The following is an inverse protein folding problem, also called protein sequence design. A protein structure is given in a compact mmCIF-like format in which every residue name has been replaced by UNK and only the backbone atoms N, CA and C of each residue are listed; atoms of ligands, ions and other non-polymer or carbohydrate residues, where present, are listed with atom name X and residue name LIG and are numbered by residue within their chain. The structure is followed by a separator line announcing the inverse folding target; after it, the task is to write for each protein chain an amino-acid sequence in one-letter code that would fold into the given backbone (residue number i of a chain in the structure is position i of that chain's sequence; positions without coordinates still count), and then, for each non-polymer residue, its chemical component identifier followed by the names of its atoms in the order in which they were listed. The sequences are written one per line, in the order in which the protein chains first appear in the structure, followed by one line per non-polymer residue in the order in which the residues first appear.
data_IF_614893846390
#
_entry.id   IF_614893846390
#
_cell.length_a   1.000
_cell.length_b   1.000
_cell.length_c   1.000
_cell.angle_alpha   90.00
_cell.angle_beta   90.00
_cell.angle_gamma   90.00
#
_symmetry.space_group_name_H-M   'P 1'
#
loop_
_entity.id
_entity.type
_entity.pdbx_description
1 polymer ?
#
# COMPACT_ATOMS: atom_id res chain seq x y z
N UNK A 1 -18.82 13.17 -21.37
CA UNK A 1 -19.71 14.57 -21.10
C UNK A 1 -19.25 15.64 -22.07
N UNK A 2 -19.94 15.97 -22.84
CA UNK A 2 -19.64 17.20 -23.71
C UNK A 2 -19.47 18.66 -23.09
N UNK A 3 -18.82 19.22 -23.13
CA UNK A 3 -18.29 20.30 -22.17
C UNK A 3 -19.38 21.53 -22.71
N UNK A 4 -20.03 22.25 -21.83
CA UNK A 4 -20.73 23.08 -21.99
C UNK A 4 -19.82 24.24 -22.10
N UNK A 5 -20.05 25.49 -23.45
CA UNK A 5 -19.73 26.80 -23.23
C UNK A 5 -20.06 27.38 -22.28
N UNK A 6 -19.88 27.51 -21.43
CA UNK A 6 -20.26 28.92 -20.67
C UNK A 6 -18.85 30.55 -20.68
N UNK A 7 -19.63 31.56 -20.35
CA UNK A 7 -18.61 32.71 -20.46
C UNK A 7 -17.89 32.82 -19.05
N UNK A 8 -17.25 33.53 -18.71
CA UNK A 8 -16.54 34.14 -17.68
C UNK A 8 -17.80 34.57 -16.47
N UNK A 9 -18.59 35.42 -17.08
CA UNK A 9 -19.36 36.27 -16.49
C UNK A 9 -20.63 35.21 -16.02
N UNK A 10 -21.20 34.48 -16.95
CA UNK A 10 -21.78 33.34 -16.45
C UNK A 10 -21.57 31.77 -15.61
N UNK A 11 -20.03 32.06 -15.68
CA UNK A 11 -19.67 31.03 -14.24
C UNK A 11 -19.41 31.88 -13.29
N UNK A 12 -18.97 33.30 -13.05
CA UNK A 12 -18.98 34.14 -11.88
C UNK A 12 -20.44 33.92 -11.33
N UNK A 13 -21.21 34.20 -11.92
CA UNK A 13 -22.45 34.05 -11.16
C UNK A 13 -23.36 32.76 -11.02
N UNK A 14 -23.34 32.00 -11.59
CA UNK A 14 -23.42 30.90 -11.27
C UNK A 14 -22.21 29.98 -10.16
N UNK A 15 -21.37 30.66 -9.83
CA UNK A 15 -20.50 30.37 -8.43
C UNK A 15 -19.77 29.39 -8.80
N UNK A 16 -19.24 29.34 -9.93
CA UNK A 16 -17.96 27.98 -10.85
C UNK A 16 -16.89 28.38 -10.55
N UNK A 17 -15.77 27.86 -10.41
CA UNK A 17 -14.25 28.27 -10.06
C UNK A 17 -13.74 28.40 -11.44
N UNK A 18 -14.21 27.96 -12.65
CA UNK A 18 -13.65 27.95 -13.89
C UNK A 18 -14.76 27.69 -15.30
N UNK A 19 -14.53 28.12 -16.34
CA UNK A 19 -15.60 28.58 -17.32
C UNK A 19 -14.86 28.10 -18.37
N UNK A 20 -15.45 27.94 -19.64
CA UNK A 20 -15.11 26.99 -20.69
C UNK A 20 -15.92 27.85 -22.25
N UNK A 21 -15.19 27.99 -23.05
CA UNK A 21 -15.24 29.29 -24.06
C UNK A 21 -14.68 28.61 -25.53
N UNK A 22 -14.82 27.50 -25.57
CA UNK A 22 -14.22 26.51 -26.85
C UNK A 22 -13.52 27.38 -27.46
N UNK A 23 -12.60 28.59 -27.50
CA UNK A 23 -11.27 28.89 -27.90
C UNK A 23 -9.91 28.38 -27.45
N UNK A 24 -9.39 27.98 -28.05
CA UNK A 24 -7.54 28.03 -28.06
C UNK A 24 -7.17 29.10 -26.59
N UNK A 25 -6.17 28.87 -26.45
CA UNK A 25 -5.41 30.09 -25.21
C UNK A 25 -4.48 30.44 -25.45
N UNK A 26 -3.51 31.45 -25.90
CA UNK A 26 -2.43 31.25 -26.42
C UNK A 26 -1.28 30.94 -26.74
N UNK A 27 -1.38 29.75 -26.05
CA UNK A 27 -0.20 28.24 -25.93
C UNK A 27 -1.06 27.44 -27.20
N UNK A 28 -2.27 27.61 -27.74
CA UNK A 28 -3.23 26.75 -28.10
C UNK A 28 -3.77 25.73 -27.47
N UNK A 29 -3.64 25.90 -26.01
CA UNK A 29 -4.56 24.64 -25.44
C UNK A 29 -5.92 24.60 -25.58
N UNK A 30 -7.27 23.91 -25.42
CA UNK A 30 -8.37 24.40 -25.46
C UNK A 30 -8.88 23.50 -24.68
N UNK A 31 -8.66 24.15 -23.38
CA UNK A 31 -8.93 24.01 -22.17
C UNK A 31 -10.19 24.58 -21.43
N UNK A 32 -10.59 24.41 -20.24
CA UNK A 32 -11.06 25.28 -19.38
C UNK A 32 -10.59 26.01 -18.69
N UNK A 33 -11.11 27.56 -18.05
CA UNK A 33 -9.99 28.93 -17.77
C UNK A 33 -10.66 28.92 -16.43
N UNK A 34 -9.41 29.10 -15.54
CA UNK A 34 -9.81 29.54 -14.28
C UNK A 34 -10.45 31.14 -14.47
N UNK A 35 -11.36 31.22 -13.16
CA UNK A 35 -12.32 32.83 -13.08
C UNK A 35 -11.71 33.70 -12.70
N UNK A 36 -10.61 33.42 -11.83
CA UNK A 36 -9.68 34.25 -10.84
C UNK A 36 -8.21 34.89 -11.74
N UNK A 37 -7.85 33.48 -11.91
CA UNK A 37 -6.42 33.85 -12.96
C UNK A 37 -6.31 33.83 -14.28
N UNK A 38 -7.52 33.65 -14.76
CA UNK A 38 -7.67 33.67 -16.36
C UNK A 38 -6.94 32.89 -17.25
N UNK A 39 -5.99 31.19 -16.60
CA UNK A 39 -4.83 30.95 -17.09
C UNK A 39 -6.03 29.65 -17.48
N UNK A 40 -5.81 29.08 -18.67
CA UNK A 40 -6.05 27.98 -19.09
C UNK A 40 -5.20 26.81 -17.91
N UNK A 41 -6.14 25.78 -17.63
CA UNK A 41 -5.85 24.85 -16.96
C UNK A 41 -4.09 23.84 -17.81
N UNK A 42 -4.67 23.37 -18.92
CA UNK A 42 -3.19 22.91 -19.28
C UNK A 42 -1.68 23.70 -18.63
N UNK A 43 -2.14 25.37 -18.74
CA UNK A 43 -1.03 26.04 -18.88
C UNK A 43 -0.75 26.03 -17.50
N UNK A 44 -1.75 25.86 -16.31
CA UNK A 44 -1.35 25.96 -15.16
C UNK A 44 -0.74 24.88 -14.65
N UNK A 45 -1.18 23.54 -15.06
CA UNK A 45 -0.58 22.27 -14.68
C UNK A 45 0.84 22.26 -14.94
N UNK A 46 1.03 22.80 -16.66
CA UNK A 46 2.55 22.52 -16.89
C UNK A 46 3.64 23.29 -15.80
N UNK A 47 3.04 24.65 -15.68
CA UNK A 47 3.41 25.31 -14.91
C UNK A 47 4.32 24.69 -13.47
N UNK A 48 3.39 24.14 -13.13
CA UNK A 48 3.02 23.29 -11.97
C UNK A 48 3.76 22.18 -11.73
N UNK A 49 3.87 21.44 -13.60
CA UNK A 49 5.08 20.18 -14.03
C UNK A 49 6.42 20.93 -13.46
N UNK A 50 6.50 21.76 -14.31
CA UNK A 50 8.00 22.72 -14.59
C UNK A 50 8.13 22.63 -12.54
N UNK A 51 7.83 23.32 -11.75
CA UNK A 51 7.99 23.94 -10.49
C UNK A 51 8.23 22.46 -10.02
N UNK A 52 7.26 21.08 -10.24
CA UNK A 52 7.70 19.98 -9.67
C UNK A 52 8.97 19.42 -9.99
N UNK A 53 9.43 19.62 -11.06
CA UNK A 53 10.62 19.10 -12.16
C UNK A 53 12.02 19.90 -11.28
N UNK A 54 11.71 21.05 -11.02
CA UNK A 54 13.21 21.98 -10.41
C UNK A 54 13.30 21.76 -9.51
N UNK A 55 12.72 21.05 -8.58
CA UNK A 55 13.16 20.45 -6.83
C UNK A 55 11.93 19.52 -6.27
N UNK A 56 12.21 18.23 -6.79
CA UNK A 56 11.45 17.05 -7.01
C UNK A 56 11.21 16.21 -5.22
N UNK A 57 12.58 16.71 -4.50
CA UNK A 57 12.77 16.52 -3.59
C UNK A 57 12.38 17.69 -2.27
N UNK A 58 12.28 18.83 -2.36
CA UNK A 58 11.29 19.78 -1.74
C UNK A 58 9.90 19.26 -1.47
N UNK A 59 9.32 19.05 -2.70
CA UNK A 59 7.58 18.90 -2.90
C UNK A 59 7.64 17.26 -2.12
N UNK A 60 8.20 16.66 -2.25
CA UNK A 60 8.18 15.21 -1.96
C UNK A 60 8.12 15.59 -0.27
N UNK A 61 9.36 16.07 0.19
CA UNK A 61 9.08 16.58 1.71
C UNK A 61 8.45 17.26 2.15
N UNK A 62 7.74 18.20 1.22
CA UNK A 62 5.94 19.08 2.37
C UNK A 62 5.41 18.40 2.03
N UNK A 63 5.27 17.24 1.13
CA UNK A 63 3.81 16.60 0.83
C UNK A 63 3.93 15.78 1.99
N UNK A 64 5.00 14.92 2.88
CA UNK A 64 5.39 14.19 3.35
C UNK A 64 4.64 14.96 4.90
N UNK A 65 5.55 16.22 5.06
CA UNK A 65 4.87 16.82 6.23
C UNK A 65 3.66 17.36 6.27
N UNK A 66 2.65 17.47 4.96
CA UNK A 66 1.58 17.69 5.09
C UNK A 66 0.59 16.41 5.02
N UNK A 67 0.85 15.59 4.85
CA UNK A 67 0.70 13.85 5.17
C UNK A 67 0.72 13.61 6.81
N UNK A 68 1.76 13.87 7.43
CA UNK A 68 1.71 13.94 9.10
C UNK A 68 0.84 14.45 9.87
N UNK A 69 0.53 15.64 9.24
CA UNK A 69 -0.51 16.69 10.14
C UNK A 69 -1.82 16.45 9.93
N UNK A 70 -2.26 15.77 8.76
CA UNK A 70 -3.61 15.27 8.66
C UNK A 70 -4.10 13.83 9.32
N UNK A 71 -2.39 13.42 9.26
CA UNK A 71 -2.48 11.57 9.36
C UNK A 71 -3.79 11.93 11.43
N UNK A 72 -4.37 11.39 11.04
CA UNK A 72 -5.27 11.07 12.64
C UNK A 72 -4.22 10.52 13.85
N UNK A 73 -4.39 10.86 14.72
CA UNK A 73 -3.46 10.36 15.79
C UNK A 73 -4.15 9.41 15.93
N UNK A 74 -3.22 7.89 15.61
CA UNK A 74 -3.61 6.77 16.22
C UNK A 74 -3.83 6.69 17.57
N UNK A 75 -5.61 5.46 17.42
CA UNK A 75 -6.53 5.38 18.30
C UNK A 75 -5.52 5.01 19.18
N UNK A 76 -5.14 5.80 20.15
CA UNK A 76 -4.04 4.43 20.95
C UNK A 76 -5.32 4.46 22.52
N UNK A 77 -5.47 3.09 21.85
CA UNK A 77 -6.19 2.24 23.19
C UNK A 77 -5.61 2.17 24.45
N UNK A 78 -6.21 2.96 25.55
CA UNK A 78 -5.49 3.19 26.47
C UNK A 78 -5.65 1.92 27.54
N UNK A 79 -4.25 1.37 27.27
CA UNK A 79 -4.25 0.58 28.50
C UNK A 79 -4.41 1.33 29.26
N UNK A 80 -5.23 1.10 30.39
CA UNK A 80 -5.69 2.29 31.63
C UNK A 80 -4.29 2.56 32.25
N UNK A 81 -3.66 4.00 31.97
CA UNK A 81 -2.67 4.10 32.32
C UNK A 81 -2.60 4.55 33.92
N UNK A 82 -2.71 3.15 35.04
CA UNK A 82 -2.60 3.76 36.56
C UNK A 82 -1.41 5.04 36.33
N UNK A 83 -1.97 5.68 37.04
CA UNK A 83 -1.48 7.00 37.56
C UNK A 83 -0.15 6.72 37.86
N UNK A 84 0.98 7.17 37.89
CA UNK A 84 2.66 6.48 38.34
C UNK A 84 2.39 6.96 40.03
N UNK A 85 1.32 7.67 40.75
CA UNK A 85 0.80 7.78 42.18
C UNK A 85 0.18 6.54 42.25
N UNK A 86 -0.35 6.14 41.82
CA UNK A 86 -1.09 4.59 42.17
C UNK A 86 -0.61 3.29 42.20
N UNK A 87 0.51 3.58 41.38
CA UNK A 87 1.62 2.34 41.26
C UNK A 87 2.27 1.86 42.47
N UNK A 88 2.32 2.99 43.72
CA UNK A 88 2.80 3.14 44.67
C UNK A 88 2.44 2.47 45.58
N UNK A 89 1.89 1.79 45.76
CA UNK A 89 0.85 1.47 47.22
C UNK A 89 1.23 -0.04 47.33
N UNK A 90 2.53 -1.26 46.34
CA UNK A 90 2.34 -2.53 46.74
C UNK A 90 3.82 -2.62 46.30
N UNK A 91 4.93 -1.89 46.71
CA UNK A 91 6.22 -2.19 45.94
C UNK A 91 6.63 -1.97 48.20
N UNK A 92 6.65 -3.35 48.76
CA UNK A 92 7.20 -2.92 49.82
C UNK A 92 8.70 -3.08 49.77
N UNK A 93 9.19 -2.06 49.93
CA UNK A 93 10.41 -1.96 50.23
C UNK A 93 11.33 -2.77 51.06
N UNK A 94 11.85 -3.76 50.28
CA UNK A 94 12.37 -4.72 50.45
C UNK A 94 14.42 -4.18 49.91
N UNK A 95 15.05 -4.79 51.12
CA UNK A 95 16.29 -4.70 51.21
C UNK A 95 16.81 -5.48 50.24
N UNK A 96 18.19 -5.20 49.52
CA UNK A 96 18.74 -6.85 48.85
C UNK A 96 19.07 -7.89 49.95
N UNK A 97 19.87 -7.65 51.21
CA UNK A 97 20.22 -8.71 51.81
C UNK A 97 18.49 -9.99 51.76
N UNK A 98 17.54 -8.98 52.67
CA UNK A 98 16.10 -10.24 52.52
C UNK A 98 15.41 -10.72 51.10
N UNK A 99 16.19 -10.12 50.13
CA UNK A 99 15.35 -10.11 48.62
C UNK A 99 16.49 -11.45 48.47
N UNK A 100 17.62 -11.69 48.43
CA UNK A 100 18.52 -12.89 48.54
C UNK A 100 18.18 -14.07 49.53
N UNK A 101 17.62 -13.77 50.61
CA UNK A 101 17.67 -14.54 51.30
C UNK A 101 16.08 -15.88 50.95
N UNK A 102 15.24 -14.80 50.57
CA UNK A 102 14.29 -14.92 49.84
C UNK A 102 14.53 -15.48 48.23
N UNK A 103 15.48 -15.66 48.25
CA UNK A 103 15.69 -16.02 46.47
C UNK A 103 15.19 -15.46 45.50
N UNK A 104 14.73 -13.88 45.63
CA UNK A 104 13.99 -12.83 44.61
C UNK A 104 15.19 -12.33 43.64
N UNK A 105 15.08 -12.15 42.54
CA UNK A 105 15.31 -11.49 41.54
C UNK A 105 15.47 -10.04 41.47
N UNK A 106 14.63 -9.46 41.80
CA UNK A 106 14.74 -8.32 42.55
C UNK A 106 14.60 -7.45 43.66
N UNK A 107 15.11 -6.47 43.70
CA UNK A 107 14.46 -5.86 45.34
C UNK A 107 14.38 -4.44 44.57
N UNK A 108 13.38 -3.86 46.24
CA UNK A 108 12.87 -1.93 45.82
C UNK A 108 13.60 -1.72 46.31
N UNK A 109 14.40 -0.95 46.83
CA UNK A 109 14.71 -0.08 48.12
C UNK A 109 14.10 1.39 48.24
N UNK A 110 13.09 1.87 47.55
CA UNK A 110 12.06 3.04 47.70
C UNK A 110 13.34 4.26 47.44
N UNK A 111 14.29 4.04 46.99
CA UNK A 111 15.60 5.27 46.32
C UNK A 111 15.24 5.15 45.22
N UNK A 112 15.16 5.92 44.41
CA UNK A 112 15.49 6.32 43.14
C UNK A 112 17.26 6.09 42.43
N UNK A 113 17.32 5.92 41.81
CA UNK A 113 18.67 5.09 40.88
C UNK A 113 19.29 6.71 40.50
N UNK A 114 20.51 6.39 40.34
CA UNK A 114 21.44 7.88 39.51
C UNK A 114 20.89 8.33 38.25
N UNK A 115 19.88 7.44 37.44
CA UNK A 115 19.83 8.19 36.62
C UNK A 115 18.06 8.36 36.69
N UNK A 116 17.92 8.47 37.73
CA UNK A 116 16.52 9.06 38.35
C UNK A 116 15.36 8.03 38.64
N UNK A 117 15.33 6.91 37.50
CA UNK A 117 14.24 5.81 38.20
C UNK A 117 14.05 5.46 39.44
N UNK A 118 12.53 5.73 39.53
CA UNK A 118 12.13 4.66 40.93
C UNK A 118 11.76 3.50 40.58
N UNK A 119 12.52 2.23 40.70
CA UNK A 119 12.13 1.34 39.96
C UNK A 119 12.51 -0.08 40.73
N UNK A 120 12.35 -1.34 40.96
CA UNK A 120 13.44 -2.28 41.69
C UNK A 120 14.85 -2.30 40.57
N UNK A 121 15.26 -3.19 41.44
CA UNK A 121 16.65 -3.50 41.07
C UNK A 121 17.19 -4.91 41.13
N UNK A 122 18.02 -4.82 40.48
CA UNK A 122 18.20 -6.78 40.33
C UNK A 122 18.78 -7.17 41.19
N UNK A 123 19.07 -8.22 41.80
CA UNK A 123 19.73 -8.73 42.91
C UNK A 123 21.18 -8.90 42.70
N UNK A 124 21.43 -9.42 41.83
CA UNK A 124 22.44 -10.02 41.38
C UNK A 124 23.83 -8.74 40.60
N UNK A 125 23.43 -7.87 39.88
CA UNK A 125 24.03 -6.48 39.59
C UNK A 125 23.53 -5.28 40.10
N UNK A 126 22.63 -5.24 40.83
CA UNK A 126 22.77 -4.17 41.64
C UNK A 126 21.90 -2.88 40.86
N UNK A 127 21.53 -3.38 39.58
CA UNK A 127 21.55 -2.21 38.58
C UNK A 127 20.06 -2.21 38.41
N UNK A 128 19.12 -0.69 38.66
CA UNK A 128 17.72 -0.62 38.11
C UNK A 128 17.71 -1.15 37.27
N UNK A 129 16.26 -1.49 36.72
CA UNK A 129 15.46 -2.21 35.76
C UNK A 129 15.79 -1.82 34.22
N UNK A 130 15.04 -0.62 34.43
CA UNK A 130 15.30 0.78 33.59
C UNK A 130 16.52 0.65 32.89
N UNK A 131 17.45 1.04 33.53
CA UNK A 131 18.86 1.71 33.40
C UNK A 131 19.53 0.06 32.58
N UNK A 132 18.76 -1.16 33.00
CA UNK A 132 19.94 -2.26 32.39
C UNK A 132 18.34 -2.40 30.58
N UNK A 133 17.80 -2.11 30.53
CA UNK A 133 16.88 -2.30 29.21
C UNK A 133 17.07 -1.09 28.27
N UNK A 134 17.89 -0.15 29.34
CA UNK A 134 18.43 1.46 28.17
C UNK A 134 19.48 0.64 27.84
N UNK A 135 20.37 0.29 28.41
CA UNK A 135 21.98 -0.48 28.33
C UNK A 135 21.48 -1.33 27.01
N UNK A 136 20.56 -2.51 27.26
CA UNK A 136 20.42 -3.75 26.39
C UNK A 136 20.08 -2.87 25.04
N UNK A 137 19.12 -2.35 24.58
CA UNK A 137 18.40 -1.32 23.71
C UNK A 137 19.70 -0.87 22.55
N UNK A 138 20.25 -0.08 23.61
CA UNK A 138 22.11 0.27 23.27
C UNK A 138 22.49 -0.70 22.44
N UNK A 139 22.89 -1.78 23.12
CA UNK A 139 23.40 -2.37 22.85
C UNK A 139 23.03 -3.52 21.63
N UNK A 140 21.96 -3.42 21.46
CA UNK A 140 21.48 -4.11 20.26
C UNK A 140 21.00 -2.98 18.94
N UNK A 141 21.23 -1.72 19.13
CA UNK A 141 21.05 -0.81 17.86
C UNK A 141 22.33 -0.74 17.38
N UNK A 142 23.65 -0.89 18.37
CA UNK A 142 25.52 -0.26 18.10
C UNK A 142 25.84 -1.81 17.73
N UNK A 143 25.30 -3.28 18.44
CA UNK A 143 25.58 -4.59 17.82
C UNK A 143 23.98 -5.58 16.78
N UNK A 144 23.48 -4.41 16.04
CA UNK A 144 22.32 -4.72 15.28
C UNK A 144 22.73 -6.04 14.00
N UNK A 145 23.86 -6.07 13.47
CA UNK A 145 24.11 -6.98 12.29
C UNK A 145 24.13 -8.57 13.07
N UNK A 146 25.30 -8.08 14.36
CA UNK A 146 25.33 -9.54 15.03
C UNK A 146 24.20 -10.09 15.93
N UNK A 147 23.59 -9.10 16.46
CA UNK A 147 22.03 -10.05 16.54
C UNK A 147 21.75 -10.20 15.80
N UNK A 148 21.23 -9.82 14.64
CA UNK A 148 20.42 -10.63 13.25
C UNK A 148 21.50 -11.68 12.70
N UNK A 149 22.82 -11.28 12.81
CA UNK A 149 23.48 -12.94 12.35
C UNK A 149 23.05 -14.15 13.38
N UNK A 150 23.12 -13.78 14.27
CA UNK A 150 23.04 -15.07 15.32
C UNK A 150 21.22 -15.69 14.92
N UNK A 151 20.05 -14.29 14.72
CA UNK A 151 18.95 -14.72 14.78
C UNK A 151 18.43 -15.69 13.44
N UNK A 152 19.21 -14.62 12.81
CA UNK A 152 18.89 -15.81 11.53
C UNK A 152 19.97 -17.28 11.34
N UNK A 153 20.94 -17.78 12.11
CA UNK A 153 21.23 -18.87 12.41
C UNK A 153 20.34 -19.82 13.15
N UNK A 154 19.93 -19.42 14.11
CA UNK A 154 18.86 -19.70 15.47
C UNK A 154 17.99 -20.50 14.38
N UNK A 155 17.15 -19.37 13.05
CA UNK A 155 15.87 -19.63 12.49
C UNK A 155 16.37 -20.45 11.53
N UNK A 156 17.95 -21.13 11.18
CA UNK A 156 18.14 -21.48 9.99
C UNK A 156 18.27 -23.03 10.82
N UNK A 157 19.22 -23.11 11.87
CA UNK A 157 19.24 -24.32 12.45
C UNK A 157 17.46 -24.87 13.18
N UNK A 158 16.98 -24.17 13.45
CA UNK A 158 15.37 -24.74 13.82
C UNK A 158 15.08 -25.40 12.30
N UNK A 159 15.09 -24.35 11.54
CA UNK A 159 13.90 -24.94 10.16
C UNK A 159 15.23 -26.27 9.41
N UNK A 160 16.39 -26.29 9.57
CA UNK A 160 17.13 -27.58 9.58
C UNK A 160 16.55 -28.65 10.36
N UNK A 161 16.73 -28.38 11.48
CA UNK A 161 16.04 -29.70 11.97
C UNK A 161 15.06 -29.86 12.09
N UNK A 162 13.83 -29.53 11.36
CA UNK A 162 12.19 -29.95 11.33
C UNK A 162 12.32 -31.24 10.18
N UNK A 163 11.36 -32.14 10.54
CA UNK A 163 11.58 -33.17 9.95
C UNK A 163 10.30 -32.77 8.25
N UNK A 164 10.34 -33.94 7.63
CA UNK A 164 9.65 -33.72 6.53
C UNK A 164 8.21 -33.20 6.97
N UNK A 165 7.87 -33.88 7.71
CA UNK A 165 6.17 -34.74 8.15
C UNK A 165 5.71 -33.09 8.81
N UNK A 166 7.04 -32.36 9.46
CA UNK A 166 6.70 -31.47 10.51
C UNK A 166 6.22 -29.93 9.77
N UNK A 167 7.35 -30.13 8.46
CA UNK A 167 7.40 -29.29 7.48
C UNK A 167 6.16 -29.47 6.55
N UNK A 168 5.28 -30.55 6.26
CA UNK A 168 4.02 -30.90 5.58
C UNK A 168 3.12 -30.28 6.36
N UNK A 169 2.69 -31.07 7.58
CA UNK A 169 1.72 -30.09 8.72
C UNK A 169 1.77 -28.86 9.09
N UNK A 170 2.94 -27.83 8.83
CA UNK A 170 2.42 -26.45 9.12
C UNK A 170 1.85 -26.61 7.51
N UNK A 171 2.80 -26.53 6.64
CA UNK A 171 1.89 -26.10 5.31
C UNK A 171 1.16 -26.57 4.79
N UNK A 172 -0.37 -27.32 5.43
CA UNK A 172 -1.21 -27.76 5.46
C UNK A 172 -2.25 -26.75 6.90
N UNK A 173 -1.53 -26.65 8.18
CA UNK A 173 -2.47 -25.78 8.62
C UNK A 173 -2.46 -24.40 8.21
N UNK A 174 -1.32 -24.05 7.52
CA UNK A 174 -1.13 -22.56 6.92
C UNK A 174 -2.42 -22.18 5.76
N UNK A 175 -2.23 -23.77 4.92
CA UNK A 175 -3.26 -23.24 3.84
C UNK A 175 -4.88 -23.13 4.57
N UNK A 176 -4.97 -23.84 5.43
CA UNK A 176 -6.43 -23.86 6.69
C UNK A 176 -6.78 -22.69 6.69
N UNK A 177 -5.29 -21.86 7.32
CA UNK A 177 -5.51 -20.80 8.29
C UNK A 177 -5.53 -19.69 6.98
N UNK A 178 -4.88 -19.73 6.10
CA UNK A 178 -5.49 -18.57 4.81
C UNK A 178 -6.52 -18.80 4.06
N UNK A 179 -6.99 -20.33 3.75
CA UNK A 179 -8.46 -20.07 3.49
C UNK A 179 -9.44 -19.72 4.80
N UNK A 180 -9.21 -19.94 5.44
CA UNK A 180 -10.31 -19.31 6.77
C UNK A 180 -10.51 -17.68 6.66
N UNK A 181 -9.10 -17.07 6.85
CA UNK A 181 -8.52 -15.73 6.91
C UNK A 181 -9.24 -15.27 5.54
N UNK A 182 -8.99 -15.64 4.75
CA UNK A 182 -9.44 -14.98 3.39
C UNK A 182 -10.66 -15.18 2.70
N UNK A 183 -11.57 -15.85 3.81
CA UNK A 183 -12.82 -15.88 3.32
C UNK A 183 -13.99 -15.12 4.47
N UNK A 184 -12.92 -14.81 5.69
CA UNK A 184 -12.95 -14.13 6.73
C UNK A 184 -13.30 -12.35 5.87
N UNK A 185 -11.71 -11.98 5.69
CA UNK A 185 -11.64 -10.69 4.66
C UNK A 185 -12.61 -10.73 3.69
N UNK A 186 -13.00 -11.31 3.24
CA UNK A 186 -13.42 -11.44 1.90
C UNK A 186 -15.51 -10.63 3.16
N UNK A 187 -15.36 -11.44 3.72
CA UNK A 187 -16.25 -10.99 4.41
C UNK A 187 -16.84 -9.46 4.50
N UNK A 188 -15.86 -9.32 5.32
CA UNK A 188 -15.43 -8.37 6.24
C UNK A 188 -15.34 -6.99 5.16
N UNK A 189 -14.90 -7.29 4.27
CA UNK A 189 -14.33 -6.33 2.85
C UNK A 189 -15.47 -6.21 2.13
N UNK A 190 -16.68 -7.18 2.00
CA UNK A 190 -17.68 -7.44 0.84
C UNK A 190 -17.96 -6.17 0.37
N UNK A 191 -18.31 -4.69 0.64
CA UNK A 191 -18.19 -3.57 0.36
C UNK A 191 -17.30 -3.45 -0.84
N UNK A 192 -15.87 -3.47 -0.22
CA UNK A 192 -15.23 -2.99 -1.17
C UNK A 192 -14.88 -3.56 -2.25
N UNK A 193 -15.17 -4.97 -2.14
CA UNK A 193 -15.32 -5.78 -3.73
C UNK A 193 -15.98 -5.76 -4.31
N UNK A 194 -17.36 -5.10 -3.47
CA UNK A 194 -18.49 -4.89 -4.60
C UNK A 194 -18.25 -3.58 -5.48
N UNK A 195 -17.60 -2.32 -4.57
CA UNK A 195 -16.78 -1.49 -5.35
C UNK A 195 -16.70 -1.60 -6.47
N UNK A 196 -15.02 -2.30 -6.31
CA UNK A 196 -13.90 -2.35 -7.34
C UNK A 196 -14.90 -3.06 -8.44
N UNK A 197 -15.63 -4.19 -8.17
CA UNK A 197 -16.30 -4.76 -9.36
C UNK A 197 -17.45 -3.74 -10.10
N UNK A 198 -17.97 -2.94 -9.69
CA UNK A 198 -19.09 -1.96 -9.90
C UNK A 198 -17.86 -1.14 -11.13
N UNK A 199 -17.17 0.08 -10.46
CA UNK A 199 -15.89 0.50 -11.35
C UNK A 199 -15.16 -0.20 -12.13
N UNK A 200 -14.76 -1.78 -12.14
CA UNK A 200 -14.39 -2.05 -13.13
C UNK A 200 -15.61 -2.61 -14.51
N UNK A 201 -16.53 -2.83 -14.02
CA UNK A 201 -17.43 -2.54 -15.14
C UNK A 201 -18.04 -1.44 -15.47
N UNK A 202 -17.82 -0.65 -14.83
CA UNK A 202 -18.42 0.61 -15.32
C UNK A 202 -17.48 1.05 -16.12
N UNK A 203 -16.09 1.42 -15.98
CA UNK A 203 -15.25 1.45 -17.03
C UNK A 203 -14.87 0.54 -18.34
N UNK A 204 -15.22 -0.75 -18.37
CA UNK A 204 -15.33 -1.52 -19.50
C UNK A 204 -16.20 -0.94 -20.29
N UNK A 205 -17.86 -1.31 -19.79
CA UNK A 205 -18.86 -0.30 -20.55
C UNK A 205 -18.58 1.62 -21.24
N UNK A 206 -17.80 1.79 -20.43
CA UNK A 206 -17.10 3.17 -20.88
C UNK A 206 -16.53 3.34 -22.33
N UNK A 207 -15.87 2.23 -22.40
CA UNK A 207 -14.32 1.78 -23.10
C UNK A 207 -15.21 1.16 -24.60
N UNK A 208 -16.54 0.48 -24.40
CA UNK A 208 -17.22 0.05 -25.53
C UNK A 208 -17.38 1.38 -26.88
N UNK A 209 -16.97 1.25 -27.95
CA UNK A 209 -17.35 2.36 -28.48
C UNK A 209 -18.84 2.33 -29.09
N UNK A 210 -18.92 3.55 -30.28
CA UNK A 210 -20.41 3.37 -30.65
C UNK A 210 -20.52 2.61 -31.82
N UNK A 211 -19.59 1.99 -32.46
CA UNK A 211 -19.77 1.19 -33.54
C UNK A 211 -19.15 -0.36 -33.28
N UNK A 212 -19.25 -0.26 -32.25
CA UNK A 212 -18.98 -1.92 -31.59
C UNK A 212 -20.53 -2.99 -31.81
N UNK A 213 -19.75 -3.89 -32.40
CA UNK A 213 -20.53 -4.66 -33.75
C UNK A 213 -20.12 -6.04 -33.67
N UNK A 214 -20.77 -7.03 -34.43
CA UNK A 214 -20.56 -8.75 -34.34
C UNK A 214 -19.31 -9.18 -34.52
N UNK A 215 -18.43 -8.49 -35.60
CA UNK A 215 -16.84 -8.74 -35.62
C UNK A 215 -16.03 -8.49 -34.05
N UNK A 216 -16.33 -7.39 -33.28
CA UNK A 216 -15.50 -7.41 -32.08
C UNK A 216 -16.42 -8.42 -30.60
N UNK A 217 -17.47 -8.88 -31.19
CA UNK A 217 -17.81 -9.78 -30.18
C UNK A 217 -17.55 -11.07 -30.54
N UNK A 218 -17.76 -11.41 -31.89
CA UNK A 218 -16.86 -12.79 -32.76
C UNK A 218 -15.39 -12.79 -32.27
N UNK A 219 -14.61 -12.11 -32.38
CA UNK A 219 -13.19 -11.82 -31.85
C UNK A 219 -12.97 -11.93 -30.22
N UNK A 220 -13.78 -11.64 -29.53
CA UNK A 220 -13.59 -11.36 -28.07
C UNK A 220 -13.98 -13.32 -27.40
N UNK A 221 -15.62 -13.64 -28.20
CA UNK A 221 -15.30 -15.22 -27.84
C UNK A 221 -14.38 -15.82 -28.75
N UNK A 222 -13.55 -15.74 -29.61
CA UNK A 222 -12.73 -16.68 -30.16
C UNK A 222 -11.32 -16.65 -29.51
N UNK A 223 -11.45 -14.87 -29.13
CA UNK A 223 -9.82 -14.79 -28.07
C UNK A 223 -10.06 -15.59 -26.69
N UNK A 224 -11.44 -15.63 -26.23
CA UNK A 224 -11.88 -16.45 -25.22
C UNK A 224 -11.44 -18.30 -25.36
N UNK A 225 -11.35 -18.53 -26.59
CA UNK A 225 -11.56 -20.16 -26.69
C UNK A 225 -9.97 -20.74 -26.84
N UNK A 226 -9.64 -19.56 -27.74
CA UNK A 226 -7.89 -19.61 -28.32
C UNK A 226 -7.27 -19.37 -26.63
N UNK A 227 -7.79 -18.83 -25.88
CA UNK A 227 -6.71 -19.32 -24.47
C UNK A 227 -7.10 -20.40 -23.94
N UNK A 228 -8.10 -21.06 -23.91
CA UNK A 228 -9.10 -22.18 -22.99
C UNK A 228 -7.58 -23.58 -24.10
N UNK A 229 -7.92 -23.46 -25.22
CA UNK A 229 -7.41 -24.02 -26.55
C UNK A 229 -5.29 -23.90 -25.78
N UNK A 230 -5.02 -22.87 -25.95
CA UNK A 230 -3.61 -22.67 -25.69
C UNK A 230 -3.31 -23.24 -23.94
N UNK A 231 -3.96 -23.18 -23.47
CA UNK A 231 -3.97 -23.22 -21.79
C UNK A 231 -3.90 -25.07 -22.15
N UNK A 232 -4.59 -25.56 -22.55
CA UNK A 232 -4.52 -27.40 -22.81
C UNK A 232 -3.40 -27.96 -23.27
N UNK A 233 -3.19 -27.00 -24.52
CA UNK A 233 -1.86 -27.60 -25.33
C UNK A 233 -0.46 -27.18 -24.99
N UNK A 234 -0.26 -26.47 -23.72
CA UNK A 234 0.99 -25.51 -23.64
C UNK A 234 1.25 -26.04 -21.69
N UNK A 235 0.31 -26.28 -20.97
CA UNK A 235 0.13 -25.83 -19.44
C UNK A 235 0.12 -25.16 -18.98
N UNK A 236 0.03 -23.44 -19.99
CA UNK A 236 0.62 -22.30 -18.98
C UNK A 236 -0.97 -21.88 -19.41
N UNK A 237 -1.03 -20.91 -18.29
CA UNK A 237 -2.64 -19.84 -17.75
C UNK A 237 -2.24 -18.71 -19.03
N UNK A 238 -3.61 -18.59 -19.96
CA UNK A 238 -3.45 -17.45 -21.23
C UNK A 238 -5.01 -16.57 -20.71
N UNK A 239 -4.65 -15.73 -20.95
CA UNK A 239 -5.44 -14.24 -20.60
C UNK A 239 -5.52 -13.63 -22.00
N UNK A 240 -6.95 -13.02 -22.33
CA UNK A 240 -7.50 -11.89 -23.07
C UNK A 240 -7.28 -10.78 -22.44
N UNK A 241 -6.26 -10.07 -23.18
CA UNK A 241 -5.99 -8.61 -22.65
C UNK A 241 -6.14 -7.53 -23.45
N UNK A 242 -6.24 -6.32 -23.09
CA UNK A 242 -6.05 -5.15 -23.81
C UNK A 242 -4.50 -4.72 -24.25
N UNK A 243 -4.20 -4.42 -25.34
CA UNK A 243 -2.78 -3.74 -25.57
C UNK A 243 -3.02 -2.24 -24.96
N UNK A 244 -3.39 -1.35 -25.40
CA UNK A 244 -3.95 -0.12 -24.68
C UNK A 244 -4.81 -0.39 -23.44
N UNK A 245 -4.72 -0.27 -22.28
CA UNK A 245 -5.23 -0.78 -21.25
C UNK A 245 -6.65 0.15 -20.89
N UNK A 246 -8.01 -0.02 -20.61
CA UNK A 246 -8.76 0.32 -20.46
C UNK A 246 -9.27 1.46 -19.21
N UNK A 247 -8.10 1.69 -18.48
CA UNK A 247 -7.58 2.30 -17.59
C UNK A 247 -6.04 2.67 -17.06
N UNK A 248 -5.52 3.04 -18.04
CA UNK A 248 -4.09 3.41 -18.26
C UNK A 248 -4.32 4.71 -17.05
N UNK A 249 -2.63 5.47 -16.74
CA UNK A 249 -2.98 6.49 -16.17
C UNK A 249 -2.70 7.79 -17.47
N UNK A 250 -1.98 7.25 -18.32
CA UNK A 250 -1.31 8.43 -19.78
C UNK A 250 -2.55 8.35 -20.90
N UNK A 251 -3.19 7.29 -21.38
CA UNK A 251 -4.03 7.38 -21.76
C UNK A 251 -4.84 5.69 -22.09
N UNK A 252 -6.08 6.23 -22.48
CA UNK A 252 -7.23 4.92 -22.37
C UNK A 252 -7.71 4.09 -23.70
N UNK A 253 -7.34 2.52 -23.86
CA UNK A 253 -7.72 2.31 -24.49
C UNK A 253 -8.92 1.26 -24.66
N UNK A 254 -9.78 1.88 -25.90
CA UNK A 254 -11.26 0.74 -26.24
C UNK A 254 -11.11 -0.54 -26.54
N UNK A 255 -12.31 -0.83 -25.47
CA UNK A 255 -12.91 -2.30 -25.98
C UNK A 255 -13.45 -2.56 -27.04
N UNK A 256 -12.61 -3.28 -27.93
CA UNK A 256 -12.87 -3.56 -29.64
C UNK A 256 -12.09 -4.60 -30.06
N UNK A 257 -12.56 -5.43 -31.34
CA UNK A 257 -11.55 -6.19 -31.76
C UNK A 257 -10.21 -6.07 -31.95
N UNK A 258 -9.28 -4.89 -32.16
CA UNK A 258 -7.98 -3.83 -32.46
C UNK A 258 -7.29 -3.75 -31.47
N UNK A 259 -8.27 -4.20 -30.43
CA UNK A 259 -7.52 -3.49 -28.98
C UNK A 259 -7.48 -4.92 -28.15
N UNK A 260 -7.40 -5.73 -28.63
CA UNK A 260 -7.11 -6.63 -27.88
C UNK A 260 -6.08 -7.98 -28.08
N UNK A 261 -5.70 -8.51 -26.88
CA UNK A 261 -4.30 -9.96 -27.63
C UNK A 261 -4.45 -10.98 -26.43
N UNK A 262 -3.85 -11.81 -26.51
CA UNK A 262 -3.59 -12.85 -25.56
C UNK A 262 -2.35 -13.49 -25.08
N UNK A 263 -2.65 -13.22 -23.86
CA UNK A 263 -1.04 -13.27 -23.17
C UNK A 263 -0.96 -14.49 -22.13
N UNK A 264 0.41 -15.16 -21.65
CA UNK A 264 0.41 -15.64 -20.78
C UNK A 264 0.16 -14.77 -19.40
N UNK A 265 -0.36 -15.64 -18.32
CA UNK A 265 -1.11 -15.20 -17.11
C UNK A 265 -0.31 -14.44 -16.28
N UNK A 266 1.55 -14.65 -16.15
CA UNK A 266 2.51 -14.27 -15.83
C UNK A 266 2.94 -12.89 -16.54
N UNK A 267 2.62 -12.95 -17.44
CA UNK A 267 3.27 -11.58 -18.61
C UNK A 267 1.69 -10.53 -18.27
N UNK A 268 0.78 -10.82 -18.09
CA UNK A 268 -0.69 -10.13 -18.28
C UNK A 268 -0.35 -9.43 -16.91
N UNK A 269 0.03 -10.94 -15.58
CA UNK A 269 -0.05 -10.16 -14.51
C UNK A 269 0.97 -8.97 -14.77
N UNK A 270 2.01 -9.06 -15.07
CA UNK A 270 3.50 -8.34 -14.94
C UNK A 270 2.27 -6.63 -15.29
N UNK A 271 2.16 -6.96 -17.03
CA UNK A 271 2.14 -5.87 -17.46
C UNK A 271 0.82 -4.45 -16.64
N UNK A 272 -0.70 -5.66 -16.13
CA UNK A 272 -1.40 -4.85 -15.63
C UNK A 272 -2.06 -3.41 -16.00
N UNK A 273 -2.09 -2.48 -15.80
CA UNK A 273 -2.16 -1.00 -16.30
C UNK A 273 -1.31 -0.31 -17.06
N UNK A 274 -0.46 -0.84 -16.90
CA UNK A 274 0.85 -0.18 -17.82
C UNK A 274 0.48 -0.39 -19.07
N UNK A 275 1.27 1.45 -20.05
CA UNK A 275 1.82 1.12 -21.36
C UNK A 275 3.01 0.41 -22.00
N UNK A 276 2.74 -0.97 -22.00
CA UNK A 276 3.60 -1.77 -22.92
C UNK A 276 2.97 -2.85 -22.93
N UNK A 277 3.09 -3.54 -24.14
CA UNK A 277 2.71 -4.91 -25.01
C UNK A 277 1.32 -4.06 -25.62
N UNK A 278 1.58 -2.37 -26.33
CA UNK A 278 0.75 -2.19 -27.11
C UNK A 278 0.85 -2.34 -28.63
N UNK A 279 1.78 -3.00 -29.11
CA UNK A 279 2.06 -3.62 -30.37
C UNK A 279 1.42 -4.68 -30.76
N UNK A 280 1.06 -5.29 -31.37
CA UNK A 280 1.03 -6.99 -32.00
C UNK A 280 2.15 -7.27 -31.51
N UNK A 281 2.21 -8.74 -30.80
CA UNK A 281 3.30 -9.71 -30.97
C UNK A 281 4.37 -8.66 -29.87
N UNK A 282 4.29 -8.29 -29.56
CA UNK A 282 5.57 -7.47 -28.64
C UNK A 282 5.79 -8.50 -27.20
N UNK A 283 5.01 -8.78 -27.32
CA UNK A 283 5.01 -9.82 -25.83
C UNK A 283 6.07 -10.92 -25.80
N UNK A 284 5.80 -11.35 -27.29
CA UNK A 284 6.95 -12.25 -27.69
C UNK A 284 8.61 -12.38 -27.23
N UNK A 285 9.14 -10.88 -27.21
CA UNK A 285 10.02 -10.95 -26.77
C UNK A 285 10.09 -11.07 -25.02
N UNK A 286 9.76 -11.81 -24.34
CA UNK A 286 9.17 -11.85 -23.46
C UNK A 286 9.01 -13.20 -22.45
N UNK A 287 8.93 -14.02 -23.87
CA UNK A 287 9.17 -15.55 -23.49
C UNK A 287 10.52 -16.10 -23.75
#
# INVERSE_FOLDING_TARGET
MQQEIISRADSIARGLKRYFTGKPCKRGHVSERNVAALTCIQCSNEKSAARYQSDPDRFRSEARERMAKKRPEPIKRAKAAVPAEQLCILLHVLDRRTALDRGLRHYFTGCQCVNGHLCERITSDRQCIQCKRARTRKWVVDNRESVNARQRDKQLSRYRSRSAEEKKADRAKRRTWISSYMAQYMRDNKERYVHYATRRRAAKLRAIPAWYGELDEFVMEEAALLCRIRRELTGVIWHVDHMIPLRAKDACGLHWSANVQLLPGAINASKSNRMILTEPREWILHL
#
